data_IF_709794908984
#
_entry.id   IF_709794908984
#
_cell.length_a   1.000
_cell.length_b   1.000
_cell.length_c   1.000
_cell.angle_alpha   90.00
_cell.angle_beta   90.00
_cell.angle_gamma   90.00
#
_symmetry.space_group_name_H-M   'P 1'
#
loop_
_entity.id
_entity.type
_entity.pdbx_description
1 polymer ?
#
# COMPACT_ATOMS: atom_id res chain seq x y z
N UNK A 1 29.75 -51.70 -27.96
CA UNK A 1 30.12 -50.61 -27.36
C UNK A 1 29.31 -49.43 -27.59
N UNK A 2 28.41 -48.72 -26.24
CA UNK A 2 27.42 -48.00 -26.40
C UNK A 2 27.94 -46.13 -26.10
N UNK A 3 27.24 -45.48 -27.27
CA UNK A 3 28.28 -44.40 -27.46
C UNK A 3 28.06 -43.13 -26.14
N UNK A 4 29.57 -42.55 -25.62
CA UNK A 4 29.27 -41.78 -24.79
C UNK A 4 28.57 -40.62 -24.88
N UNK A 5 27.95 -40.39 -25.95
CA UNK A 5 27.08 -38.95 -26.10
C UNK A 5 25.68 -38.95 -25.39
N UNK A 6 25.18 -40.46 -24.53
CA UNK A 6 23.81 -40.26 -23.75
C UNK A 6 24.05 -40.11 -22.31
N UNK A 7 25.50 -39.66 -21.59
CA UNK A 7 25.38 -39.86 -20.39
C UNK A 7 25.85 -37.71 -20.04
N UNK A 8 26.33 -37.31 -21.16
CA UNK A 8 26.36 -35.61 -21.24
C UNK A 8 25.20 -35.04 -20.60
N UNK A 9 24.09 -35.36 -21.57
CA UNK A 9 22.22 -34.78 -21.62
C UNK A 9 21.81 -34.73 -20.22
N UNK A 10 22.11 -36.11 -19.46
CA UNK A 10 21.76 -36.09 -18.20
C UNK A 10 21.93 -35.28 -17.15
N UNK A 11 23.39 -35.07 -17.23
CA UNK A 11 24.12 -34.45 -16.28
C UNK A 11 23.46 -32.28 -16.14
N UNK A 12 23.74 -31.82 -17.62
CA UNK A 12 22.96 -30.88 -17.99
C UNK A 12 21.68 -30.51 -17.46
N UNK A 13 21.20 -31.95 -17.64
CA UNK A 13 19.35 -31.16 -17.14
C UNK A 13 19.25 -31.46 -15.66
N UNK A 14 20.26 -32.47 -14.56
CA UNK A 14 20.50 -32.38 -13.52
C UNK A 14 20.46 -31.08 -12.89
N UNK A 15 21.50 -30.26 -13.61
CA UNK A 15 22.52 -29.24 -13.08
C UNK A 15 20.95 -27.83 -13.47
N UNK A 16 20.39 -27.98 -14.40
CA UNK A 16 19.67 -26.80 -14.78
C UNK A 16 18.59 -27.09 -13.62
N UNK A 17 18.11 -28.40 -13.18
CA UNK A 17 16.86 -28.54 -12.24
C UNK A 17 17.18 -28.07 -11.10
N UNK A 18 18.57 -28.65 -10.29
CA UNK A 18 18.88 -27.78 -9.76
C UNK A 18 19.51 -26.24 -9.22
N UNK A 19 19.64 -25.75 -10.64
CA UNK A 19 19.46 -24.41 -10.69
C UNK A 19 18.72 -23.58 -10.48
N UNK A 20 17.61 -24.02 -10.92
CA UNK A 20 15.98 -23.85 -10.90
C UNK A 20 14.95 -23.79 -9.46
N UNK A 21 15.48 -24.72 -8.76
CA UNK A 21 15.32 -24.90 -7.38
C UNK A 21 16.03 -24.28 -6.56
N UNK A 22 17.12 -23.10 -6.68
CA UNK A 22 17.83 -22.49 -5.93
C UNK A 22 17.54 -20.64 -6.34
N UNK A 23 16.15 -20.16 -6.91
CA UNK A 23 16.05 -19.06 -6.75
C UNK A 23 15.51 -18.62 -5.63
N UNK A 24 16.07 -18.87 -4.76
CA UNK A 24 15.78 -17.73 -3.28
C UNK A 24 14.95 -16.66 -3.12
N UNK A 25 13.85 -17.37 -3.01
CA UNK A 25 12.56 -15.97 -3.16
C UNK A 25 13.11 -14.91 -2.27
N UNK A 26 12.70 -13.74 -3.10
CA UNK A 26 13.31 -12.43 -2.46
C UNK A 26 12.08 -12.38 -1.17
N UNK A 27 12.76 -11.72 0.26
CA UNK A 27 12.31 -11.33 1.33
C UNK A 27 11.07 -10.84 1.36
N UNK A 28 10.51 -9.67 0.15
CA UNK A 28 9.34 -9.46 -0.01
C UNK A 28 8.58 -10.12 -0.29
N UNK A 29 8.50 -10.90 -1.42
CA UNK A 29 7.70 -12.94 -1.88
C UNK A 29 7.31 -13.76 -0.56
N UNK A 30 8.70 -13.45 -0.09
CA UNK A 30 8.38 -14.59 1.11
C UNK A 30 7.26 -14.06 2.25
N UNK A 31 7.61 -12.89 2.55
CA UNK A 31 6.77 -11.91 3.25
C UNK A 31 5.58 -12.31 2.88
N UNK A 32 4.68 -11.65 1.60
CA UNK A 32 3.76 -11.79 1.14
C UNK A 32 3.09 -13.01 0.94
N UNK A 33 3.62 -14.06 0.53
CA UNK A 33 3.27 -15.65 0.90
C UNK A 33 3.17 -16.20 1.67
N UNK A 34 4.17 -15.49 3.07
CA UNK A 34 3.23 -15.72 4.58
C UNK A 34 2.54 -15.07 4.86
N UNK A 35 1.63 -14.21 5.01
CA UNK A 35 0.47 -13.56 4.96
C UNK A 35 -0.71 -14.28 4.11
N UNK A 36 -0.31 -14.47 2.68
CA UNK A 36 -1.78 -15.44 1.74
C UNK A 36 -1.82 -16.41 2.99
N UNK A 37 -0.47 -17.45 3.43
CA UNK A 37 -0.56 -18.77 4.04
C UNK A 37 -1.33 -18.75 5.42
N UNK A 38 -1.14 -17.34 5.85
CA UNK A 38 -2.29 -16.93 7.46
C UNK A 38 -3.05 -16.85 6.78
N UNK A 39 -3.72 -16.00 6.20
CA UNK A 39 -5.18 -15.67 5.59
C UNK A 39 -6.04 -16.88 5.42
N UNK A 40 -4.87 -18.14 4.15
CA UNK A 40 -5.36 -19.55 3.93
C UNK A 40 -5.56 -20.26 5.29
N UNK A 41 -5.44 -19.70 6.62
CA UNK A 41 -5.33 -20.60 7.76
C UNK A 41 -4.30 -21.68 7.62
N UNK A 42 -3.22 -21.74 6.76
CA UNK A 42 -2.12 -22.85 6.25
C UNK A 42 -1.30 -22.59 7.24
N UNK A 43 -1.62 -23.08 8.54
CA UNK A 43 -0.18 -22.85 9.65
C UNK A 43 0.78 -23.07 9.39
N UNK A 44 1.10 -24.45 8.69
CA UNK A 44 2.39 -25.28 8.60
C UNK A 44 3.59 -24.38 7.29
N UNK A 45 2.48 -23.89 6.55
CA UNK A 45 3.09 -23.49 5.38
C UNK A 45 3.58 -21.82 5.70
N UNK A 46 2.60 -21.36 6.20
CA UNK A 46 3.40 -20.01 7.09
C UNK A 46 3.94 -19.73 7.76
N UNK A 47 4.13 -20.61 8.92
CA UNK A 47 5.82 -20.95 10.12
C UNK A 47 6.89 -21.37 9.29
N UNK A 48 6.89 -22.29 8.49
CA UNK A 48 7.58 -22.46 7.33
C UNK A 48 8.74 -20.93 7.02
N UNK A 49 7.54 -20.54 6.19
CA UNK A 49 7.78 -19.39 5.69
C UNK A 49 8.39 -18.22 6.61
N UNK A 50 8.07 -17.83 7.26
CA UNK A 50 8.04 -16.90 8.32
C UNK A 50 9.51 -17.04 9.10
N UNK A 51 9.96 -18.51 9.61
CA UNK A 51 11.32 -18.95 9.75
C UNK A 51 12.12 -18.68 8.79
N UNK A 52 11.83 -18.65 7.77
CA UNK A 52 12.54 -18.81 6.47
C UNK A 52 12.89 -17.14 6.21
N UNK A 53 12.00 -15.77 7.04
CA UNK A 53 12.33 -15.13 6.80
C UNK A 53 13.36 -14.62 8.03
N UNK A 54 12.91 -14.94 9.39
CA UNK A 54 13.89 -14.59 10.54
C UNK A 54 15.34 -15.15 9.77
N UNK A 55 15.14 -16.67 9.39
CA UNK A 55 16.85 -17.07 9.48
C UNK A 55 17.78 -16.18 8.52
N UNK A 56 17.13 -15.38 6.56
CA UNK A 56 17.76 -14.27 5.99
C UNK A 56 18.02 -13.33 6.77
N UNK A 57 17.49 -12.86 7.50
CA UNK A 57 17.14 -11.12 7.95
C UNK A 57 15.87 -10.93 9.04
N UNK A 58 16.36 -11.31 10.12
CA UNK A 58 15.55 -11.10 11.00
C UNK A 58 15.03 -9.87 11.17
N UNK A 59 13.94 -9.55 11.09
CA UNK A 59 13.80 -8.53 11.38
C UNK A 59 11.88 -8.48 12.66
N UNK A 60 11.44 -7.60 13.55
CA UNK A 60 10.87 -7.52 14.53
C UNK A 60 9.41 -8.11 14.13
N UNK A 61 8.90 -7.66 12.20
CA UNK A 61 7.86 -8.24 12.11
C UNK A 61 7.72 -9.46 11.93
N UNK A 62 9.12 -9.90 11.61
CA UNK A 62 8.85 -11.78 10.89
C UNK A 62 8.23 -12.37 12.50
N UNK A 63 8.67 -11.82 13.90
CA UNK A 63 8.22 -12.34 15.23
C UNK A 63 6.65 -11.61 15.34
N UNK A 64 6.35 -10.77 15.02
CA UNK A 64 5.15 -10.67 14.67
C UNK A 64 3.84 -11.17 13.66
N UNK A 65 4.50 -11.92 12.84
CA UNK A 65 3.82 -13.18 12.01
C UNK A 65 3.74 -14.32 12.90
N UNK A 66 5.10 -14.72 13.29
CA UNK A 66 5.45 -16.47 14.14
C UNK A 66 4.29 -16.16 15.00
N UNK A 67 3.81 -15.29 16.08
CA UNK A 67 3.01 -14.78 17.23
C UNK A 67 1.71 -14.84 16.24
N UNK A 68 1.49 -14.25 15.26
CA UNK A 68 -0.40 -14.95 14.32
C UNK A 68 -0.73 -15.91 14.07
N UNK A 69 0.31 -17.06 13.63
CA UNK A 69 0.45 -17.71 13.36
C UNK A 69 0.36 -18.89 14.72
N UNK A 70 0.91 -18.93 15.55
CA UNK A 70 1.28 -19.52 17.04
C UNK A 70 -0.42 -19.54 17.96
N UNK A 71 -0.96 -17.76 18.31
CA UNK A 71 -2.07 -17.59 18.19
C UNK A 71 -3.39 -18.03 17.40
N UNK A 72 -3.62 -17.97 15.91
CA UNK A 72 -4.28 -18.93 15.21
C UNK A 72 -4.18 -20.49 15.03
N UNK A 73 -3.33 -21.17 15.66
CA UNK A 73 -3.46 -22.16 16.23
C UNK A 73 -3.41 -22.60 17.50
N UNK A 74 -3.86 -21.50 18.44
CA UNK A 74 -4.07 -21.70 19.77
C UNK A 74 -2.91 -21.96 20.79
N UNK A 75 -1.53 -21.87 20.33
CA UNK A 75 -0.57 -21.79 20.54
C UNK A 75 -0.07 -20.71 21.55
N UNK A 76 -0.67 -20.63 22.77
CA UNK A 76 -0.76 -19.40 23.64
C UNK A 76 0.71 -19.00 23.67
N UNK A 77 1.58 -20.07 24.37
CA UNK A 77 2.81 -19.20 25.37
C UNK A 77 3.78 -19.31 24.11
N UNK A 78 4.25 -20.16 23.14
CA UNK A 78 4.96 -19.73 21.80
C UNK A 78 4.57 -18.27 21.20
N UNK A 79 2.95 -17.80 21.45
CA UNK A 79 2.39 -17.03 20.74
C UNK A 79 3.22 -15.48 21.77
N UNK A 80 2.48 -15.72 22.90
CA UNK A 80 3.46 -14.94 23.81
C UNK A 80 4.67 -14.51 23.66
N UNK A 81 6.11 -15.56 23.06
CA UNK A 81 7.07 -15.59 23.52
C UNK A 81 7.61 -14.51 21.97
N UNK A 82 6.99 -14.81 20.91
CA UNK A 82 7.00 -14.49 19.81
C UNK A 82 6.47 -13.17 19.56
N UNK A 83 5.37 -12.67 20.26
CA UNK A 83 4.39 -10.91 19.98
C UNK A 83 5.89 -10.49 21.51
N UNK A 84 6.19 -10.86 22.76
CA UNK A 84 6.75 -9.91 23.49
C UNK A 84 8.49 -9.64 22.62
N UNK A 85 8.86 -10.47 22.30
CA UNK A 85 9.57 -10.19 20.99
C UNK A 85 9.51 -8.94 20.03
N UNK A 86 8.42 -9.25 19.29
CA UNK A 86 7.97 -8.21 18.38
C UNK A 86 7.99 -7.10 18.66
N UNK A 87 6.73 -6.61 19.60
CA UNK A 87 7.02 -5.42 20.39
C UNK A 87 7.88 -4.69 21.13
N UNK A 88 8.96 -5.43 21.53
CA UNK A 88 10.31 -5.17 22.56
C UNK A 88 11.38 -4.60 21.43
N UNK A 89 11.28 -5.35 20.47
CA UNK A 89 12.20 -4.63 19.39
C UNK A 89 11.44 -3.80 18.22
N UNK A 90 10.43 -3.12 18.16
CA UNK A 90 9.53 -3.43 17.34
C UNK A 90 8.49 -2.18 17.25
N UNK A 91 8.11 -2.12 18.25
CA UNK A 91 6.85 -0.84 18.12
C UNK A 91 7.00 0.31 18.50
N UNK A 92 8.24 0.79 18.36
CA UNK A 92 8.54 1.95 18.20
C UNK A 92 8.89 2.67 16.49
N UNK A 93 9.34 1.56 15.63
CA UNK A 93 9.40 1.07 14.25
C UNK A 93 8.19 2.16 13.72
N UNK A 94 8.09 3.10 12.52
CA UNK A 94 7.02 3.15 11.94
C UNK A 94 6.07 2.66 11.89
N UNK A 95 6.97 1.46 10.88
CA UNK A 95 6.25 0.25 9.93
C UNK A 95 5.19 -0.54 10.77
N UNK A 96 5.89 -0.54 12.40
CA UNK A 96 4.43 -1.07 13.31
C UNK A 96 3.86 -0.10 13.78
N UNK A 97 3.27 1.03 13.48
CA UNK A 97 2.59 1.71 14.26
C UNK A 97 1.08 1.14 14.00
N UNK A 98 0.99 0.69 13.26
CA UNK A 98 -0.44 0.11 13.41
C UNK A 98 -0.76 -1.02 14.48
N UNK A 99 0.23 -1.67 14.62
CA UNK A 99 0.34 -3.13 15.60
C UNK A 99 -0.99 -2.69 16.75
N UNK A 100 -0.70 -1.67 17.77
CA UNK A 100 -1.64 -1.45 18.89
C UNK A 100 -3.38 -1.84 18.06
N UNK A 101 -3.44 -1.13 16.91
CA UNK A 101 -5.26 -1.38 16.38
C UNK A 101 -4.66 -2.79 16.10
N UNK A 102 -4.14 -3.44 15.18
CA UNK A 102 -4.30 -4.48 15.16
C UNK A 102 -4.57 -5.72 15.74
N UNK A 103 -3.36 -5.41 17.22
CA UNK A 103 -3.86 -6.78 18.00
C UNK A 103 -5.11 -6.10 19.13
N UNK A 104 -5.75 -4.79 19.15
CA UNK A 104 -6.71 -4.39 19.41
C UNK A 104 -8.26 -5.23 18.95
N UNK A 105 -7.81 -5.24 17.21
CA UNK A 105 -9.23 -5.29 16.40
C UNK A 105 -9.19 -6.87 16.09
N UNK A 106 -8.03 -7.47 15.22
CA UNK A 106 -7.98 -8.90 14.28
C UNK A 106 -8.46 -9.87 15.28
N UNK A 107 -9.17 -10.32 14.37
CA UNK A 107 -9.28 -12.08 15.26
C UNK A 107 -8.94 -13.26 15.28
N UNK A 108 -7.90 -13.22 14.83
CA UNK A 108 -5.90 -13.90 14.88
C UNK A 108 -5.90 -13.78 16.49
N UNK A 109 -5.78 -13.09 17.32
CA UNK A 109 -5.75 -12.73 18.52
C UNK A 109 -6.69 -13.21 19.67
N UNK A 110 -7.93 -13.49 19.15
CA UNK A 110 -8.92 -13.73 20.02
C UNK A 110 -8.94 -15.34 21.03
N UNK A 111 -7.82 -16.44 20.48
CA UNK A 111 -7.25 -17.29 21.06
C UNK A 111 -6.74 -17.00 22.63
N UNK A 112 -5.85 -16.34 22.29
CA UNK A 112 -5.12 -15.63 23.50
C UNK A 112 -5.48 -14.22 23.76
N UNK A 113 -6.60 -13.34 23.73
CA UNK A 113 -6.99 -12.13 24.13
C UNK A 113 -7.52 -11.93 25.22
N UNK A 114 -8.23 -13.03 26.30
CA UNK A 114 -8.50 -13.21 27.01
C UNK A 114 -6.87 -13.70 28.71
N UNK A 115 -5.91 -14.02 27.52
CA UNK A 115 -5.08 -14.39 28.84
C UNK A 115 -4.60 -13.05 29.74
N UNK A 116 -3.92 -13.20 31.15
CA UNK A 116 -3.66 -12.09 31.77
C UNK A 116 -2.55 -11.47 30.91
N UNK A 117 -1.34 -11.86 30.41
CA UNK A 117 -0.57 -11.21 29.45
C UNK A 117 -0.53 -10.24 28.25
N UNK A 118 -1.88 -10.69 27.94
CA UNK A 118 -2.38 -10.16 26.86
C UNK A 118 -2.46 -8.21 27.00
N UNK A 119 -2.79 -7.84 27.69
CA UNK A 119 -3.51 -6.55 27.72
C UNK A 119 -2.19 -5.66 28.15
N UNK A 120 -0.97 -6.48 29.15
CA UNK A 120 0.25 -5.65 29.22
C UNK A 120 0.79 -5.31 27.97
N UNK A 121 1.00 -6.15 26.88
CA UNK A 121 1.64 -6.30 25.85
C UNK A 121 0.87 -5.17 24.87
N UNK A 122 -0.16 -5.53 24.70
CA UNK A 122 -1.05 -3.91 24.34
C UNK A 122 -0.97 -3.13 24.34
N UNK A 123 -0.62 -2.73 25.90
CA UNK A 123 -0.87 -1.66 26.60
C UNK A 123 1.36 -1.21 25.98
N UNK A 124 2.13 -1.60 26.12
CA UNK A 124 3.26 -1.28 25.63
C UNK A 124 3.24 -0.74 24.31
N UNK A 125 3.10 -1.75 23.51
CA UNK A 125 2.80 -0.99 22.27
C UNK A 125 2.23 -0.14 21.74
N UNK A 126 1.02 0.20 22.61
CA UNK A 126 0.36 1.65 22.21
C UNK A 126 1.28 2.72 23.45
N UNK A 127 2.22 2.65 24.21
CA UNK A 127 2.78 3.42 24.51
C UNK A 127 3.79 3.38 23.59
N UNK A 128 4.66 2.90 23.46
CA UNK A 128 6.11 2.77 22.02
C UNK A 128 5.21 3.24 20.52
N UNK A 129 4.19 3.43 20.44
CA UNK A 129 3.32 3.82 19.20
C UNK A 129 3.99 5.08 18.40
N UNK A 130 4.45 4.48 16.93
CA UNK A 130 5.42 5.94 16.48
C UNK A 130 4.15 6.95 16.07
N UNK A 131 5.09 7.90 16.16
CA UNK A 131 3.72 9.33 15.92
C UNK A 131 4.72 10.01 14.15
N UNK A 132 3.93 10.79 13.55
CA UNK A 132 4.46 11.43 12.68
C UNK A 132 4.89 12.27 12.82
N UNK A 133 6.54 13.25 12.55
CA UNK A 133 7.09 13.91 12.82
C UNK A 133 6.66 15.32 12.27
N UNK A 134 6.64 16.28 12.07
CA UNK A 134 6.21 17.43 11.11
C UNK A 134 7.19 17.72 10.36
N UNK A 135 7.15 17.73 9.30
CA UNK A 135 8.14 17.82 7.91
C UNK A 135 7.51 19.10 7.62
N UNK A 136 8.94 19.71 6.61
CA UNK A 136 8.46 21.10 6.37
C UNK A 136 8.73 20.91 4.54
N UNK A 137 8.22 21.30 3.74
CA UNK A 137 8.08 20.92 2.12
C UNK A 137 8.40 22.46 1.40
N UNK A 138 9.44 22.60 0.46
CA UNK A 138 9.05 23.91 -0.18
C UNK A 138 8.26 24.09 -1.13
N UNK A 139 7.21 24.32 -1.40
CA UNK A 139 5.58 24.33 -1.87
C UNK A 139 6.15 26.15 -2.72
N UNK A 140 7.73 26.71 -2.92
CA UNK A 140 7.69 28.06 -3.53
C UNK A 140 7.37 27.95 -5.39
N UNK A 141 7.33 26.41 -5.84
CA UNK A 141 6.92 25.98 -7.21
C UNK A 141 5.48 25.64 -6.86
N UNK A 142 4.28 25.93 -7.14
CA UNK A 142 3.13 25.22 -6.86
C UNK A 142 2.79 24.28 -8.23
N UNK A 143 2.26 23.18 -7.56
CA UNK A 143 1.85 21.92 -8.05
C UNK A 143 1.05 22.34 -8.62
N UNK A 144 0.78 23.30 -10.21
CA UNK A 144 -0.27 23.60 -10.71
C UNK A 144 -0.69 22.24 -12.00
N UNK A 145 -1.82 22.13 -12.16
CA UNK A 145 -2.45 20.94 -13.21
C UNK A 145 -2.31 21.79 -14.09
N UNK A 146 -1.71 22.38 -15.15
CA UNK A 146 -0.87 22.88 -16.32
C UNK A 146 0.39 22.83 -16.37
N UNK A 147 1.44 21.79 -15.47
CA UNK A 147 2.61 21.06 -15.08
C UNK A 147 2.27 19.77 -16.18
N UNK A 148 0.86 19.41 -15.55
CA UNK A 148 0.78 18.09 -16.09
C UNK A 148 -0.09 17.67 -17.19
N UNK A 149 0.17 16.63 -17.97
CA UNK A 149 -0.14 16.35 -19.21
C UNK A 149 -1.67 15.09 -18.98
N UNK A 150 -2.79 15.60 -18.85
CA UNK A 150 -4.24 14.83 -18.77
C UNK A 150 -4.80 14.05 -20.15
N UNK A 151 -5.30 13.46 -20.76
CA UNK A 151 -5.83 13.22 -21.53
C UNK A 151 -7.39 14.46 -21.48
N UNK A 152 -7.34 14.28 -22.74
CA UNK A 152 -8.69 15.45 -22.93
C UNK A 152 -10.13 14.54 -22.67
N UNK A 153 -11.16 14.97 -22.53
CA UNK A 153 -12.45 14.44 -22.07
C UNK A 153 -12.82 14.00 -22.55
N UNK A 154 -12.90 13.69 -24.22
CA UNK A 154 -13.29 13.09 -25.10
C UNK A 154 -12.11 11.50 -25.62
N UNK A 155 -11.19 11.76 -24.68
CA UNK A 155 -10.18 10.58 -24.58
C UNK A 155 -11.24 8.77 -24.75
N UNK A 156 -11.15 8.27 -26.17
CA UNK A 156 -11.64 6.77 -26.27
C UNK A 156 -11.44 5.83 -25.11
N UNK A 157 -10.36 5.70 -24.56
CA UNK A 157 -10.34 5.06 -23.59
C UNK A 157 -11.06 5.26 -21.80
N UNK A 158 -11.05 6.46 -21.67
CA UNK A 158 -11.38 7.23 -20.51
C UNK A 158 -13.17 6.91 -20.72
N UNK A 159 -13.26 7.50 -21.98
CA UNK A 159 -15.18 7.35 -22.71
C UNK A 159 -15.24 5.99 -22.57
N UNK A 160 -15.09 4.91 -22.64
CA UNK A 160 -14.81 3.54 -22.82
C UNK A 160 -14.99 3.62 -21.02
N UNK A 161 -13.66 3.51 -20.29
CA UNK A 161 -13.99 3.17 -18.42
C UNK A 161 -15.46 3.67 -18.10
N UNK A 162 -15.68 5.11 -18.49
CA UNK A 162 -16.93 5.91 -17.93
C UNK A 162 -18.17 5.46 -18.29
N UNK A 163 -18.60 4.92 -19.23
CA UNK A 163 -19.56 4.09 -19.63
C UNK A 163 -19.27 2.12 -19.36
N UNK A 164 -18.36 1.67 -19.17
CA UNK A 164 -18.12 0.35 -18.61
C UNK A 164 -19.03 0.28 -17.56
N UNK A 165 -18.65 1.06 -16.45
CA UNK A 165 -18.51 1.30 -15.21
C UNK A 165 -19.84 2.03 -14.92
N UNK A 166 -20.35 2.73 -15.26
CA UNK A 166 -21.77 4.20 -15.58
C UNK A 166 -21.46 5.10 -14.47
N UNK A 167 -20.02 5.93 -14.51
CA UNK A 167 -19.57 6.55 -13.68
C UNK A 167 -20.05 7.69 -12.99
N UNK A 168 -21.15 8.11 -14.48
CA UNK A 168 -22.37 9.21 -14.80
C UNK A 168 -23.28 9.23 -13.85
N UNK A 169 -23.67 7.59 -13.31
CA UNK A 169 -24.49 7.53 -12.09
C UNK A 169 -24.15 7.68 -11.20
N UNK A 170 -23.16 6.91 -10.57
CA UNK A 170 -22.76 7.39 -9.83
C UNK A 170 -22.47 8.75 -9.43
N UNK A 171 -22.37 9.50 -9.66
CA UNK A 171 -21.87 11.30 -8.90
C UNK A 171 -23.21 12.07 -9.47
N UNK A 172 -24.49 11.71 -10.32
CA UNK A 172 -25.25 12.34 -10.70
C UNK A 172 -25.86 13.52 -9.59
N UNK A 173 -26.15 12.57 -8.50
CA UNK A 173 -26.52 13.74 -7.17
C UNK A 173 -25.44 14.23 -6.45
N UNK A 174 -24.02 14.85 -7.04
CA UNK A 174 -23.07 15.16 -6.27
C UNK A 174 -23.48 16.71 -6.48
N UNK A 175 -23.13 17.63 -5.68
CA UNK A 175 -23.03 18.66 -5.54
C UNK A 175 -21.81 19.56 -5.99
N UNK A 176 -21.09 19.24 -5.78
CA UNK A 176 -19.79 19.86 -5.83
C UNK A 176 -18.31 18.80 -6.42
N UNK A 177 -17.53 19.75 -6.59
CA UNK A 177 -16.31 18.14 -7.21
C UNK A 177 -16.19 17.68 -6.10
N UNK A 178 -16.09 17.54 -5.15
CA UNK A 178 -15.31 17.31 -3.81
C UNK A 178 -15.97 16.07 -3.29
N UNK A 179 -17.22 16.00 -3.20
CA UNK A 179 -18.34 15.11 -3.57
C UNK A 179 -18.34 14.01 -4.03
N UNK A 180 -18.38 14.37 -5.55
CA UNK A 180 -17.67 13.29 -6.84
C UNK A 180 -16.38 13.01 -6.32
N UNK A 181 -15.25 13.55 -6.08
CA UNK A 181 -14.56 12.52 -5.57
C UNK A 181 -14.60 11.25 -4.46
N UNK A 182 -15.41 11.88 -3.21
CA UNK A 182 -15.84 11.43 -2.23
C UNK A 182 -16.23 10.06 -3.00
N UNK A 183 -17.53 10.04 -3.76
CA UNK A 183 -18.22 9.04 -4.29
C UNK A 183 -17.54 8.15 -5.24
N UNK A 184 -16.52 8.82 -5.58
CA UNK A 184 -15.54 7.65 -7.16
C UNK A 184 -14.65 7.09 -5.50
N UNK A 185 -13.86 7.52 -4.83
CA UNK A 185 -13.41 6.76 -4.01
C UNK A 185 -13.64 6.07 -3.64
N UNK A 186 -14.46 5.89 -2.83
CA UNK A 186 -15.59 5.27 -1.85
C UNK A 186 -16.35 4.04 -3.06
N UNK A 187 -16.55 4.46 -4.13
CA UNK A 187 -17.20 3.20 -5.50
C UNK A 187 -16.17 2.32 -5.33
N UNK A 188 -14.86 2.78 -5.21
CA UNK A 188 -13.35 2.30 -6.27
C UNK A 188 -12.67 1.03 -4.48
N UNK A 189 -13.21 1.64 -3.68
CA UNK A 189 -12.63 0.75 -2.52
C UNK A 189 -13.34 -0.21 -2.29
N UNK A 190 -15.07 -0.50 -2.55
CA UNK A 190 -15.78 -1.39 -2.51
C UNK A 190 -15.63 -2.51 -3.67
N UNK A 191 -14.80 -2.21 -5.11
CA UNK A 191 -14.54 -2.82 -6.34
C UNK A 191 -14.17 -3.92 -5.91
N UNK A 192 -12.63 -4.27 -4.86
CA UNK A 192 -11.97 -4.87 -4.51
C UNK A 192 -12.01 -5.69 -3.60
N UNK A 193 -11.57 -7.14 -3.46
CA UNK A 193 -12.08 -7.47 -2.11
C UNK A 193 -10.73 -7.18 -1.30
N UNK A 194 -10.66 -8.34 -0.16
CA UNK A 194 -9.67 -7.82 1.17
C UNK A 194 -8.29 -7.81 0.36
N UNK A 195 -7.36 -7.07 0.48
CA UNK A 195 -5.93 -6.83 0.60
C UNK A 195 -5.27 -8.01 0.31
N UNK A 196 -4.37 -7.49 -1.04
CA UNK A 196 -3.53 -9.12 -1.93
C UNK A 196 -2.76 -8.70 -1.76
N UNK A 197 -1.74 -9.55 -2.17
CA UNK A 197 -0.15 -9.11 -2.62
C UNK A 197 -0.50 -9.75 -3.95
N UNK A 198 -0.84 -9.53 -5.33
CA UNK A 198 -0.98 -9.82 -6.64
C UNK A 198 0.04 -9.59 -7.78
N UNK A 199 1.03 -9.96 -8.03
CA UNK A 199 2.17 -9.19 -8.64
C UNK A 199 0.96 -9.45 -10.31
N UNK A 200 1.44 -8.72 -11.49
CA UNK A 200 1.14 -9.06 -12.54
C UNK A 200 -0.20 -8.85 -13.37
N UNK A 201 -0.73 -7.81 -12.53
CA UNK A 201 -2.08 -7.28 -13.06
C UNK A 201 -2.08 -6.45 -13.86
N UNK A 202 -2.84 -6.03 -14.92
CA UNK A 202 -2.93 -5.42 -16.15
C UNK A 202 -3.05 -3.67 -15.19
N UNK A 203 -1.97 -2.81 -15.81
CA UNK A 203 -1.89 -1.15 -15.48
C UNK A 203 -2.65 -0.52 -16.01
N UNK A 204 -4.07 -1.07 -16.17
CA UNK A 204 -5.26 -0.06 -16.65
C UNK A 204 -6.21 -0.12 -15.73
N UNK A 205 -6.76 0.87 -15.86
CA UNK A 205 -8.19 0.64 -15.05
C UNK A 205 -9.50 -0.47 -14.81
N UNK A 206 -9.42 0.15 -16.90
CA UNK A 206 -10.70 -1.72 -17.07
C UNK A 206 -10.08 -2.55 -16.66
N UNK A 207 -8.97 -3.21 -17.25
CA UNK A 207 -8.50 -4.20 -17.20
C UNK A 207 -8.41 -4.41 -15.31
N UNK A 208 -7.64 -3.92 -14.27
CA UNK A 208 -7.90 -4.19 -12.95
C UNK A 208 -9.11 -4.24 -12.63
N UNK A 209 -10.29 -2.86 -12.88
CA UNK A 209 -12.13 -3.62 -12.58
C UNK A 209 -12.29 -4.59 -12.82
N UNK A 210 -11.98 -5.66 -14.62
CA UNK A 210 -12.37 -6.51 -14.90
C UNK A 210 -11.59 -7.64 -13.87
N UNK A 211 -10.64 -7.50 -13.33
CA UNK A 211 -9.76 -8.68 -12.41
C UNK A 211 -11.03 -8.41 -10.76
N UNK A 212 -10.95 -7.09 -10.82
CA UNK A 212 -11.63 -7.28 -9.36
C UNK A 212 -13.01 -7.73 -9.50
N UNK A 213 -13.69 -8.00 -10.58
CA UNK A 213 -14.95 -8.29 -10.70
C UNK A 213 -14.89 -10.09 -10.86
N UNK A 214 -13.66 -10.26 -11.14
CA UNK A 214 -13.49 -11.83 -10.61
C UNK A 214 -13.04 -11.98 -9.46
N UNK A 215 -12.75 -11.67 -8.26
CA UNK A 215 -12.64 -11.59 -7.03
C UNK A 215 -11.11 -11.26 -7.02
N UNK A 216 -10.27 -10.26 -7.67
CA UNK A 216 -9.34 -10.09 -7.26
C UNK A 216 -9.06 -9.31 -6.26
N UNK A 217 -7.46 -9.58 -5.52
CA UNK A 217 -7.76 -8.04 -4.74
C UNK A 217 -6.88 -6.83 -4.85
N UNK A 218 -7.11 -6.11 -4.69
CA UNK A 218 -5.90 -5.30 -5.02
C UNK A 218 -4.89 -4.82 -3.73
N UNK A 219 -3.32 -4.03 -4.39
CA UNK A 219 -2.59 -3.21 -3.51
C UNK A 219 -3.06 -1.82 -3.57
N UNK A 220 -2.40 -1.25 -2.85
CA UNK A 220 -2.50 0.77 -3.19
C UNK A 220 -2.13 1.05 -4.39
N UNK A 221 -1.00 0.85 -5.47
CA UNK A 221 -1.20 1.06 -6.46
C UNK A 221 -1.94 1.05 -7.33
N UNK A 222 -2.64 -0.61 -7.83
CA UNK A 222 -4.21 -0.81 -8.55
C UNK A 222 -5.24 0.05 -7.61
N UNK A 223 -5.22 0.54 -6.60
CA UNK A 223 -6.37 1.35 -6.20
C UNK A 223 -6.05 2.96 -6.17
N UNK A 224 -5.25 3.19 -6.24
CA UNK A 224 -4.52 4.50 -6.95
C UNK A 224 -4.62 4.47 -8.54
N UNK A 225 -4.19 3.29 -9.15
CA UNK A 225 -4.41 3.50 -10.83
C UNK A 225 -6.20 3.95 -10.75
N UNK A 226 -7.12 3.00 -10.18
CA UNK A 226 -8.29 2.80 -10.63
C UNK A 226 -9.09 4.49 -10.24
N UNK A 227 -8.72 4.30 -9.46
CA UNK A 227 -9.44 6.28 -8.58
C UNK A 227 -9.02 7.16 -9.75
N UNK A 228 -7.85 6.94 -9.78
CA UNK A 228 -7.05 8.26 -10.48
C UNK A 228 -7.74 8.09 -11.86
N UNK A 229 -7.81 7.17 -12.48
CA UNK A 229 -8.66 6.32 -14.34
C UNK A 229 -9.81 6.85 -14.24
N UNK A 230 -10.74 6.94 -13.14
CA UNK A 230 -12.16 6.97 -12.71
C UNK A 230 -12.38 8.14 -12.54
N UNK A 231 -12.05 9.22 -11.67
CA UNK A 231 -11.81 10.29 -11.74
C UNK A 231 -11.71 11.20 -13.40
N UNK A 232 -10.47 10.92 -13.59
CA UNK A 232 -10.17 11.53 -15.43
C UNK A 232 -11.42 11.36 -16.03
N UNK A 233 -12.12 9.59 -16.32
CA UNK A 233 -12.82 9.87 -17.06
C UNK A 233 -14.36 10.50 -16.66
N UNK A 234 -14.63 10.75 -15.27
CA UNK A 234 -15.64 12.11 -15.12
C UNK A 234 -15.07 13.72 -15.15
N UNK A 235 -13.96 13.88 -16.49
CA UNK A 235 -13.17 15.06 -16.41
C UNK A 235 -12.94 15.74 -14.99
N UNK A 236 -12.27 15.23 -13.53
CA UNK A 236 -11.56 15.18 -12.90
C UNK A 236 -10.00 15.49 -13.19
N UNK A 237 -9.45 15.90 -13.33
CA UNK A 237 -8.11 15.82 -13.11
C UNK A 237 -7.35 15.13 -11.64
N UNK A 238 -6.75 13.69 -12.31
CA UNK A 238 -6.41 13.28 -11.33
C UNK A 238 -4.70 12.41 -11.76
N UNK A 239 -4.39 12.16 -10.09
CA UNK A 239 -2.76 11.61 -10.77
C UNK A 239 -2.84 10.89 -9.22
N UNK A 240 -1.77 9.53 -9.84
CA UNK A 240 -1.14 8.92 -8.75
C UNK A 240 -0.09 9.57 -8.33
N UNK A 241 0.11 9.29 -7.12
CA UNK A 241 1.19 9.78 -6.13
C UNK A 241 2.04 8.69 -5.72
N UNK A 242 2.80 8.46 -5.86
CA UNK A 242 4.11 7.64 -5.17
C UNK A 242 4.37 8.12 -3.92
N UNK A 243 4.01 7.56 -2.68
CA UNK A 243 5.03 7.98 -1.37
C UNK A 243 5.86 7.35 -0.51
N UNK A 244 7.05 7.28 0.03
CA UNK A 244 7.76 6.78 0.34
C UNK A 244 8.89 7.48 1.74
N UNK A 245 9.14 6.41 2.60
CA UNK A 245 9.40 6.63 4.11
C UNK A 245 11.05 7.04 3.82
N UNK A 246 11.37 7.60 4.49
CA UNK A 246 12.51 8.57 4.87
C UNK A 246 13.55 7.72 4.78
N UNK A 247 13.55 5.89 5.35
CA UNK A 247 14.54 5.18 5.21
C UNK A 247 14.12 3.74 3.60
N UNK A 248 13.65 4.35 2.46
CA UNK A 248 13.55 3.44 1.49
C UNK A 248 14.25 2.44 0.89
N UNK A 249 15.70 3.51 1.27
CA UNK A 249 16.47 2.81 0.66
C UNK A 249 17.01 1.28 1.63
N UNK A 250 17.07 1.52 2.99
CA UNK A 250 17.19 0.46 3.45
C UNK A 250 15.95 -0.08 3.91
N UNK A 251 15.07 -0.03 3.92
CA UNK A 251 13.51 -0.54 4.30
C UNK A 251 13.38 -2.04 3.62
N UNK A 252 13.35 -2.94 4.16
CA UNK A 252 13.02 -4.09 3.46
C UNK A 252 11.81 -4.16 2.93
N UNK A 253 10.63 -3.79 3.60
CA UNK A 253 9.39 -3.94 2.75
C UNK A 253 8.35 -2.97 3.90
N UNK A 254 7.29 -2.32 3.10
CA UNK A 254 6.31 -1.19 3.49
C UNK A 254 6.85 0.10 3.53
N UNK A 255 8.09 -0.03 2.48
CA UNK A 255 8.98 1.49 2.47
C UNK A 255 7.81 2.29 1.02
N UNK A 256 7.12 1.85 1.06
CA UNK A 256 6.21 2.95 0.17
C UNK A 256 4.73 2.72 0.38
N UNK A 257 3.88 3.85 -0.27
CA UNK A 257 2.47 3.41 -0.74
C UNK A 257 2.07 4.37 -1.91
N UNK A 258 0.94 4.27 -2.88
CA UNK A 258 0.49 4.61 -3.07
C UNK A 258 -1.08 4.89 -3.58
N UNK A 259 -1.06 6.53 -3.13
CA UNK A 259 -2.68 6.97 -3.91
C UNK A 259 -3.14 7.97 -4.25
N UNK A 260 -3.59 8.70 -4.65
CA UNK A 260 -4.09 9.29 -5.92
C UNK A 260 -4.26 10.88 -4.88
N UNK A 261 -4.33 12.07 -6.25
CA UNK A 261 -4.82 13.33 -5.96
C UNK A 261 -5.55 13.47 -7.09
N UNK A 262 -6.26 14.47 -7.11
CA UNK A 262 -7.57 14.80 -7.36
C UNK A 262 -7.69 16.57 -7.18
N UNK A 263 -7.69 17.52 -8.56
CA UNK A 263 -7.95 18.61 -8.86
C UNK A 263 -8.84 19.18 -8.69
N UNK A 264 -9.42 19.90 -8.00
CA UNK A 264 -10.60 20.56 -7.43
C UNK A 264 -10.87 21.79 -8.28
N UNK A 265 -11.34 21.64 -9.15
CA UNK A 265 -11.52 23.48 -10.38
C UNK A 265 -12.30 24.45 -9.02
N UNK A 266 -13.51 23.75 -8.83
CA UNK A 266 -14.06 24.38 -8.18
C UNK A 266 -13.70 25.79 -7.09
N UNK A 267 -12.30 24.57 -5.76
CA UNK A 267 -12.02 25.07 -4.82
C UNK A 267 -10.25 25.40 -5.31
N UNK A 268 -10.23 25.17 -6.90
CA UNK A 268 -8.34 25.44 -7.34
C UNK A 268 -7.22 24.66 -6.48
N UNK A 269 -7.74 23.58 -5.78
CA UNK A 269 -6.44 23.01 -5.39
C UNK A 269 -6.70 21.35 -5.19
N UNK A 270 -5.27 20.86 -5.05
CA UNK A 270 -5.60 19.19 -4.96
C UNK A 270 -6.04 18.77 -3.34
N UNK A 271 -6.50 17.95 -3.70
CA UNK A 271 -7.21 16.70 -2.65
C UNK A 271 -6.50 15.26 -2.77
N UNK A 272 -5.76 14.83 -1.46
CA UNK A 272 -5.60 13.59 -1.52
C UNK A 272 -6.53 12.80 -1.38
N UNK A 273 -6.56 11.67 -2.03
CA UNK A 273 -7.25 10.40 -2.30
C UNK A 273 -6.90 9.29 -1.96
N UNK A 274 -7.17 8.39 -0.97
CA UNK A 274 -6.54 7.14 -1.00
C UNK A 274 -7.80 5.88 -1.01
N UNK A 275 -7.92 5.07 -2.38
CA UNK A 275 -8.82 4.49 -2.35
C UNK A 275 -8.95 2.96 -1.77
N UNK A 276 -7.87 2.56 -1.03
CA UNK A 276 -7.32 1.79 -0.12
C UNK A 276 -7.94 1.64 1.32
N UNK A 277 -7.96 3.12 1.36
CA UNK A 277 -8.21 3.01 2.79
C UNK A 277 -9.85 3.83 3.03
N UNK A 278 -10.27 4.05 2.10
CA UNK A 278 -11.55 5.41 1.28
C UNK A 278 -11.64 6.52 2.17
N UNK A 279 -10.22 7.21 1.80
CA UNK A 279 -10.38 8.21 2.78
C UNK A 279 -9.92 9.44 1.62
N UNK A 280 -10.70 10.64 1.58
CA UNK A 280 -10.37 11.89 0.82
C UNK A 280 -10.23 13.23 2.44
N UNK A 281 -9.21 13.16 1.69
CA UNK A 281 -8.82 14.29 3.04
C UNK A 281 -9.45 15.30 3.32
N UNK A 282 -9.72 16.13 4.62
CA UNK A 282 -10.38 17.27 4.45
C UNK A 282 -9.89 17.90 6.14
N UNK A 283 -9.83 19.27 6.46
CA UNK A 283 -9.67 19.88 7.59
C UNK A 283 -10.87 19.75 8.07
N UNK A 284 -11.06 19.79 9.42
CA UNK A 284 -11.58 19.69 10.06
C UNK A 284 -12.99 20.57 10.15
N UNK A 285 -12.84 22.02 9.02
CA UNK A 285 -13.70 22.80 8.70
C UNK A 285 -14.20 22.51 7.42
N UNK A 286 -13.67 21.27 7.00
CA UNK A 286 -13.98 20.53 5.51
C UNK A 286 -13.45 21.15 4.34
N UNK A 287 -12.38 22.15 4.79
CA UNK A 287 -11.54 22.57 3.08
C UNK A 287 -10.87 20.74 3.02
N UNK A 288 -10.55 21.00 1.51
CA UNK A 288 -10.03 19.60 1.51
C UNK A 288 -8.37 20.35 1.58
N UNK A 289 -7.70 18.92 1.59
CA UNK A 289 -5.65 18.77 2.05
C UNK A 289 -5.13 18.07 0.93
N UNK A 290 -4.33 18.06 0.00
CA UNK A 290 -3.64 17.91 -0.55
C UNK A 290 -2.67 16.72 0.42
N UNK A 291 -1.68 16.18 -0.71
CA UNK A 291 -1.01 14.72 0.35
C UNK A 291 0.32 16.04 1.37
N UNK A 292 0.44 16.96 1.17
CA UNK A 292 1.91 17.60 2.19
C UNK A 292 0.55 18.22 3.16
N UNK A 293 -0.98 18.91 3.11
CA UNK A 293 -0.91 19.87 3.83
C UNK A 293 -1.32 18.22 4.60
N UNK A 294 -2.09 17.39 3.90
CA UNK A 294 -2.41 16.28 5.04
C UNK A 294 -1.49 15.31 6.15
N UNK A 295 -0.15 15.15 5.25
CA UNK A 295 1.11 14.48 6.47
C UNK A 295 0.68 15.54 7.85
N UNK A 296 0.92 16.95 7.47
CA UNK A 296 1.07 17.81 7.91
C UNK A 296 0.29 18.01 9.29
N UNK A 297 -1.42 17.63 8.73
CA UNK A 297 -2.23 17.44 9.60
C UNK A 297 -2.34 16.10 10.60
N UNK A 298 -1.60 15.38 9.90
CA UNK A 298 -0.86 14.42 10.80
C UNK A 298 -0.29 14.27 11.82
N UNK A 299 0.41 14.67 11.52
CA UNK A 299 1.14 15.23 13.01
C UNK A 299 0.92 15.90 13.97
N UNK A 300 -0.54 16.92 13.83
CA UNK A 300 -1.25 17.37 14.45
C UNK A 300 -1.51 16.42 16.08
N UNK A 301 -1.51 16.82 17.03
CA UNK A 301 -1.91 16.26 18.21
C UNK A 301 -3.50 15.41 18.05
N UNK A 302 -4.47 16.49 17.19
CA UNK A 302 -5.82 15.96 17.01
C UNK A 302 -5.78 15.78 15.21
N UNK A 303 -5.39 14.88 14.61
CA UNK A 303 -5.64 14.84 13.07
C UNK A 303 -7.06 14.65 12.47
N UNK A 304 -7.50 15.04 11.55
CA UNK A 304 -8.61 15.44 11.16
C UNK A 304 -9.41 14.14 10.99
N UNK A 305 -8.70 13.35 10.64
CA UNK A 305 -9.10 11.99 9.81
C UNK A 305 -8.48 10.99 10.35
N UNK A 306 -8.99 9.60 11.72
CA UNK A 306 -8.13 8.41 11.59
C UNK A 306 -7.47 7.88 10.46
N UNK A 307 -6.54 8.15 10.40
CA UNK A 307 -5.85 7.50 8.67
C UNK A 307 -3.96 6.56 9.57
N UNK A 308 -4.10 5.16 8.55
CA UNK A 308 -3.22 4.35 9.49
C UNK A 308 -1.84 4.99 9.54
N UNK A 309 -1.21 4.89 10.79
CA UNK A 309 -0.39 5.03 11.18
C UNK A 309 0.99 4.73 10.33
N UNK A 310 0.97 3.58 10.13
CA UNK A 310 1.86 2.73 9.08
C UNK A 310 2.21 3.43 7.34
N UNK A 311 0.88 4.10 7.23
CA UNK A 311 0.76 4.96 5.66
C UNK A 311 1.47 5.97 6.22
N UNK A 312 1.11 6.65 7.11
CA UNK A 312 1.76 8.13 7.29
C UNK A 312 2.91 7.84 7.21
N UNK A 313 4.07 6.95 7.80
CA UNK A 313 5.54 7.18 7.36
C UNK A 313 5.94 7.18 6.19
N UNK A 314 5.24 6.69 5.21
CA UNK A 314 5.23 7.15 4.08
C UNK A 314 5.29 8.03 3.11
N UNK A 315 4.59 8.75 3.86
CA UNK A 315 4.64 10.45 3.58
C UNK A 315 6.13 11.22 3.79
N UNK A 316 6.93 11.16 3.38
CA UNK A 316 7.92 11.38 3.73
C UNK A 316 8.78 12.04 2.15
N UNK A 317 8.84 11.28 1.18
CA UNK A 317 8.99 11.75 -0.12
C UNK A 317 7.77 11.50 -1.08
N UNK A 318 7.06 12.24 -2.09
CA UNK A 318 6.39 11.97 -3.28
C UNK A 318 6.69 12.10 -4.70
N UNK A 319 6.12 11.41 -4.95
CA UNK A 319 6.85 10.95 -6.86
C UNK A 319 5.65 11.32 -7.36
N UNK A 320 5.69 11.52 -8.93
CA UNK A 320 4.37 11.71 -9.73
C UNK A 320 4.98 12.22 -10.96
N UNK A 321 4.38 11.08 -12.32
CA UNK A 321 4.48 11.18 -13.23
C UNK A 321 4.02 12.44 -13.50
N UNK A 322 4.62 13.01 -14.41
CA UNK A 322 3.67 14.61 -15.43
C UNK A 322 2.61 13.86 -16.78
N UNK A 323 3.04 12.84 -17.23
CA UNK A 323 2.25 12.36 -18.24
C UNK A 323 1.06 11.31 -17.47
N UNK A 324 -0.43 11.90 -17.43
CA UNK A 324 -1.46 11.39 -17.18
C UNK A 324 -2.54 11.02 -17.97
N UNK A 325 -1.41 11.31 -19.15
CA UNK A 325 -2.92 10.31 -20.51
C UNK A 325 -2.62 9.07 -20.49
N UNK A 326 -4.11 9.11 -20.76
CA UNK A 326 -4.51 6.94 -21.13
C UNK A 326 -4.52 6.95 -22.29
N UNK A 327 -4.24 5.76 -23.14
CA UNK A 327 -3.85 5.09 -22.40
C UNK A 327 -2.15 5.17 -21.56
N UNK A 328 -2.07 4.48 -20.34
CA UNK A 328 -0.70 4.93 -19.55
C UNK A 328 0.45 4.29 -20.36
N UNK A 329 1.23 5.39 -20.39
CA UNK A 329 2.59 5.23 -21.20
C UNK A 329 3.47 5.15 -20.05
N UNK A 330 4.36 3.94 -19.84
CA UNK A 330 5.50 3.50 -18.84
C UNK A 330 6.78 4.44 -19.02
N UNK A 331 6.64 4.17 -20.52
CA UNK A 331 8.02 4.72 -21.34
C UNK A 331 8.06 6.61 -21.53
N UNK A 332 6.91 6.60 -21.36
CA UNK A 332 6.95 8.44 -21.99
C UNK A 332 6.95 9.22 -20.23
N UNK A 333 7.04 8.50 -19.09
CA UNK A 333 6.65 9.23 -17.73
C UNK A 333 8.07 10.60 -17.66
N UNK A 334 7.73 11.21 -17.58
CA UNK A 334 8.84 12.29 -16.43
C UNK A 334 7.92 12.23 -15.30
N UNK A 335 8.73 12.37 -14.65
CA UNK A 335 8.89 12.72 -12.88
C UNK A 335 8.86 13.60 -12.09
N UNK A 336 8.33 13.84 -10.74
CA UNK A 336 8.36 14.93 -10.20
C UNK A 336 8.56 14.84 -8.76
N UNK A 337 10.38 14.53 -8.15
CA UNK A 337 10.07 14.04 -6.55
C UNK A 337 10.13 15.34 -5.84
N UNK A 338 9.34 15.28 -4.74
CA UNK A 338 8.94 16.57 -3.25
C UNK A 338 9.85 15.91 -2.12
N UNK A 339 10.42 16.46 -1.64
CA UNK A 339 11.60 15.69 -0.39
C UNK A 339 11.42 16.65 0.70
N UNK A 340 11.05 16.79 2.21
CA UNK A 340 11.15 17.25 2.51
C UNK A 340 12.60 18.81 2.56
N UNK A 341 12.62 19.96 3.25
CA UNK A 341 13.52 20.67 3.29
C UNK A 341 14.90 20.22 4.18
N UNK A 342 15.93 19.75 3.50
CA UNK A 342 17.02 19.14 3.78
C UNK A 342 16.83 17.81 3.79
N UNK A 343 16.09 17.05 3.31
CA UNK A 343 15.95 15.86 2.92
C UNK A 343 16.47 15.69 1.60
N UNK A 344 17.58 14.42 1.30
CA UNK A 344 17.92 13.86 -0.06
C UNK A 344 17.17 13.16 -0.58
N UNK A 345 16.83 13.09 -2.16
CA UNK A 345 16.10 12.46 -2.91
C UNK A 345 16.22 11.19 -3.16
N UNK A 346 15.82 9.75 -2.81
CA UNK A 346 16.14 8.56 -2.80
C UNK A 346 16.75 8.60 -4.23
N UNK A 347 17.68 7.84 -4.41
CA UNK A 347 18.57 7.12 -5.55
C UNK A 347 18.48 5.53 -6.11
N UNK A 348 17.33 4.98 -5.46
CA UNK A 348 16.32 3.84 -5.90
C UNK A 348 15.10 3.88 -5.92
N UNK A 349 14.69 4.13 -7.29
CA UNK A 349 13.10 4.00 -7.07
C UNK A 349 12.84 3.84 -8.57
#
# INVERSE_FOLDING_TARGET
MPSIRTLASRAHLLVALCLAACQSSSPVDLYASTLNAINARNWERAEHLASELLRIDPEPRDHMLLAMIHSGRGQTDPAFAELAIAIEQGAADPGSADWPDMLASDPIWDPIRRDPRYAPLVAKATALRWKPDPLRFDLSSPDQPARFRFSPPNNLYLTRLRRLHKLDELVQSTTSDLDRVKRICHWVHAQAGDRGWRRGLPPDPVGLLEAASKGTSFRCVEYAAVVAGCLNAIGIPARAVGAMSSDVETRRINAGHVFAEAWLPDAKRWVFVDAEEDVVATAVDGTPLNAVEFRQALASPKPPIDYRPALSMCMFHFQMDLDQRYPLDARQRGDIMLAPVGAAAPTKF
#
